data_IF_374911068660
#
_entry.id   IF_374911068660
#
_cell.length_a   1.000
_cell.length_b   1.000
_cell.length_c   1.000
_cell.angle_alpha   90.00
_cell.angle_beta   90.00
_cell.angle_gamma   90.00
#
_symmetry.space_group_name_H-M   'P 1'
#
loop_
_entity.id
_entity.type
_entity.pdbx_description
1 polymer ?
#
# COMPACT_ATOMS: atom_id res chain seq x y z
N UNK A 1 -7.28 -13.86 4.27
CA UNK A 1 -6.71 -13.91 2.93
C UNK A 1 -5.27 -13.39 2.96
N UNK A 2 -4.66 -14.10 2.21
CA UNK A 2 -3.16 -13.86 2.80
C UNK A 2 -2.37 -13.24 1.44
N UNK A 3 -3.52 -12.57 0.76
CA UNK A 3 -2.85 -11.91 -0.63
C UNK A 3 -2.02 -10.56 -0.07
N UNK A 4 -0.30 -10.16 -0.30
CA UNK A 4 0.23 -9.44 -0.63
C UNK A 4 -0.13 -7.97 -0.30
N UNK A 5 -0.45 -7.02 0.05
CA UNK A 5 -0.86 -5.29 -0.43
C UNK A 5 -0.05 -4.31 -0.57
N UNK A 6 0.00 -3.78 -1.00
CA UNK A 6 0.45 -2.26 -1.09
C UNK A 6 -0.64 -1.28 -0.72
N UNK A 7 -0.94 -0.70 0.51
CA UNK A 7 -1.89 0.32 0.30
C UNK A 7 -1.20 1.88 0.61
N UNK A 8 -1.80 2.67 -0.70
CA UNK A 8 -0.83 4.03 -1.03
C UNK A 8 -2.17 4.85 -0.42
N UNK A 9 -2.02 6.01 0.28
CA UNK A 9 -2.61 6.61 0.72
C UNK A 9 -2.54 8.36 0.18
N UNK A 10 -3.49 9.25 -0.08
CA UNK A 10 -3.18 10.81 0.16
C UNK A 10 -3.44 11.46 1.18
N UNK A 11 -2.63 11.89 1.60
CA UNK A 11 -2.47 13.04 3.13
C UNK A 11 -3.46 13.44 2.84
N UNK A 12 -4.53 14.68 1.61
CA UNK A 12 -5.03 15.39 1.59
C UNK A 12 -6.60 15.46 1.39
N UNK A 13 -6.46 13.66 1.50
CA UNK A 13 -7.83 12.63 1.23
C UNK A 13 -8.81 13.48 1.90
N UNK A 14 -10.37 13.59 1.11
CA UNK A 14 -11.49 13.87 1.47
C UNK A 14 -12.70 13.22 1.19
N UNK A 15 -12.34 11.80 0.67
CA UNK A 15 -13.80 11.08 -0.29
C UNK A 15 -13.61 9.90 0.97
N UNK A 16 -12.04 9.79 1.88
CA UNK A 16 -12.03 8.03 2.29
C UNK A 16 -11.55 8.33 3.33
N UNK A 17 -11.95 8.40 4.59
CA UNK A 17 -11.14 8.72 5.82
C UNK A 17 -9.76 8.07 6.30
N UNK A 18 -8.49 8.72 6.13
CA UNK A 18 -7.25 8.12 6.20
C UNK A 18 -6.87 7.37 7.62
N UNK A 19 -8.11 8.01 8.58
CA UNK A 19 -8.17 6.92 9.90
C UNK A 19 -8.51 5.20 9.38
N UNK A 20 -8.87 4.98 8.43
CA UNK A 20 -9.28 3.87 7.68
C UNK A 20 -8.51 3.04 7.25
N UNK A 21 -7.59 3.32 6.57
CA UNK A 21 -6.41 3.14 5.68
C UNK A 21 -5.19 2.45 7.10
N UNK A 22 -4.84 3.46 7.91
CA UNK A 22 -3.96 2.47 9.09
C UNK A 22 -4.76 1.42 9.63
N UNK A 23 -6.20 1.73 9.83
CA UNK A 23 -7.19 0.59 10.67
C UNK A 23 -6.71 -0.52 10.15
N UNK A 24 -6.82 -0.54 8.52
CA UNK A 24 -6.93 -1.58 7.51
C UNK A 24 -5.74 -2.43 7.74
N UNK A 25 -4.50 -1.74 7.76
CA UNK A 25 -2.93 -1.69 7.77
C UNK A 25 -3.40 -2.91 9.54
N UNK A 26 -3.44 -2.01 10.37
CA UNK A 26 -3.60 -2.89 12.32
C UNK A 26 -4.02 -3.91 11.73
N UNK A 27 -5.50 -4.35 11.38
CA UNK A 27 -6.61 -5.57 11.20
C UNK A 27 -5.63 -6.68 10.21
N UNK A 28 -5.11 -6.37 9.05
CA UNK A 28 -3.94 -7.30 8.22
C UNK A 28 -2.94 -7.33 8.85
N UNK A 29 -2.40 -6.74 10.06
CA UNK A 29 -1.04 -7.27 10.38
C UNK A 29 -1.50 -7.99 11.87
N UNK A 30 -2.68 -7.82 12.65
CA UNK A 30 -2.91 -8.95 13.44
C UNK A 30 -3.39 -9.93 12.75
N UNK A 31 -3.53 -10.36 11.50
CA UNK A 31 -4.20 -11.41 10.91
C UNK A 31 -2.99 -11.83 10.54
N UNK A 32 -1.76 -11.47 10.46
CA UNK A 32 -0.28 -12.04 9.93
C UNK A 32 -0.10 -11.87 8.81
N UNK A 33 -0.75 -10.79 8.19
CA UNK A 33 -0.45 -10.50 7.01
C UNK A 33 -0.59 -9.10 6.52
N UNK A 34 0.42 -8.68 6.96
CA UNK A 34 0.70 -7.10 7.27
C UNK A 34 0.56 -6.64 5.68
N UNK A 35 0.19 -5.50 5.33
CA UNK A 35 0.58 -4.48 4.68
C UNK A 35 1.93 -4.14 4.21
N UNK A 36 2.51 -4.28 3.21
CA UNK A 36 3.94 -3.40 2.51
C UNK A 36 4.39 -2.27 3.40
N UNK A 37 5.80 -2.64 3.66
CA UNK A 37 5.92 -1.67 5.12
C UNK A 37 5.20 -1.09 6.43
N UNK A 38 4.49 -2.20 6.67
CA UNK A 38 3.49 -2.61 7.77
C UNK A 38 2.39 -1.53 7.96
N UNK A 39 2.28 -0.67 6.94
CA UNK A 39 1.77 0.89 7.10
C UNK A 39 1.16 1.35 5.88
N UNK A 40 0.36 2.67 5.77
CA UNK A 40 0.13 3.08 4.23
C UNK A 40 1.17 3.80 3.63
N UNK A 41 1.55 3.64 2.32
CA UNK A 41 2.25 4.63 2.02
C UNK A 41 1.86 6.02 1.41
N UNK A 42 2.04 7.15 2.32
CA UNK A 42 1.26 8.49 2.79
C UNK A 42 2.00 9.08 1.49
N UNK A 43 1.68 9.72 0.40
CA UNK A 43 1.72 10.42 -0.64
C UNK A 43 1.54 12.01 0.03
N UNK A 44 2.04 12.79 0.80
CA UNK A 44 2.63 13.84 1.29
C UNK A 44 1.45 15.41 0.10
N UNK A 45 0.47 15.67 0.74
CA UNK A 45 -0.27 16.92 -0.42
C UNK A 45 -1.22 15.84 -1.09
N UNK A 46 -1.02 15.09 -1.59
CA UNK A 46 -2.01 14.69 -2.44
C UNK A 46 -3.51 14.65 -1.87
N UNK A 47 -4.04 14.55 -3.26
CA UNK A 47 -5.76 14.33 -3.28
C UNK A 47 -6.03 12.93 -3.45
N UNK A 48 -7.28 12.63 -3.22
CA UNK A 48 -7.97 11.55 -3.75
C UNK A 48 -7.97 10.23 -5.10
N UNK A 49 -7.62 11.60 -5.83
CA UNK A 49 -6.72 10.04 -7.34
C UNK A 49 -5.60 10.70 -7.73
N UNK A 50 -4.40 10.22 -6.95
CA UNK A 50 -3.16 10.17 -6.68
C UNK A 50 -2.50 9.73 -7.90
N UNK A 51 -3.05 8.49 -8.87
CA UNK A 51 -2.64 8.43 -10.16
C UNK A 51 -3.16 9.72 -10.90
N UNK A 52 -3.87 10.73 -11.09
CA UNK A 52 -4.07 11.70 -11.50
C UNK A 52 -3.74 12.86 -10.94
N UNK A 53 -3.10 12.71 -9.94
CA UNK A 53 -2.24 14.03 -9.31
C UNK A 53 -1.02 14.59 -10.44
N UNK A 54 -0.51 15.45 -9.61
CA UNK A 54 0.77 16.42 -10.12
C UNK A 54 2.01 15.13 -10.45
N UNK A 55 3.14 15.24 -11.42
CA UNK A 55 3.72 14.19 -11.76
C UNK A 55 4.54 14.21 -10.29
N UNK A 56 5.20 15.10 -9.51
CA UNK A 56 5.60 14.53 -8.51
C UNK A 56 5.03 13.79 -7.19
N UNK A 57 4.36 13.44 -7.51
CA UNK A 57 2.97 12.59 -6.71
C UNK A 57 2.36 11.61 -7.38
N UNK A 58 2.69 11.62 -8.53
CA UNK A 58 1.53 10.32 -9.41
C UNK A 58 3.19 9.38 -9.76
N UNK A 59 4.42 9.87 -10.21
CA UNK A 59 5.48 9.36 -9.81
C UNK A 59 6.03 8.67 -8.53
N UNK A 60 5.73 8.69 -7.62
CA UNK A 60 5.75 8.34 -6.28
C UNK A 60 5.29 7.19 -6.33
N UNK A 61 4.06 6.91 -6.93
CA UNK A 61 2.29 5.77 -6.26
C UNK A 61 2.87 5.19 -7.06
N UNK A 62 3.40 5.40 -8.96
CA UNK A 62 3.81 4.29 -9.96
C UNK A 62 5.03 3.72 -9.58
N UNK A 63 6.14 4.19 -9.47
CA UNK A 63 7.11 4.09 -8.81
C UNK A 63 7.14 3.09 -7.86
N UNK A 64 6.31 3.32 -7.05
CA UNK A 64 5.66 2.40 -5.72
C UNK A 64 5.38 0.67 -6.31
N UNK A 65 4.29 1.14 -6.95
CA UNK A 65 3.31 0.35 -7.64
C UNK A 65 4.30 -0.58 -8.09
N UNK A 66 5.28 -0.19 -9.78
CA UNK A 66 5.54 -0.96 -10.27
C UNK A 66 6.83 -1.78 -9.41
N UNK A 67 7.32 -1.32 -7.90
CA UNK A 67 8.43 -1.76 -7.39
C UNK A 67 8.09 -3.09 -6.42
N UNK A 68 6.36 -3.10 -5.65
CA UNK A 68 5.77 -3.73 -5.18
C UNK A 68 5.34 -5.43 -6.26
N UNK A 69 4.96 -4.95 -7.42
CA UNK A 69 4.63 -6.16 -8.65
C UNK A 69 6.13 -6.47 -9.02
N UNK A 70 7.19 -5.90 -9.07
CA UNK A 70 8.58 -6.68 -9.24
C UNK A 70 9.34 -7.25 -8.86
N UNK A 71 8.62 -7.01 -7.11
CA UNK A 71 9.31 -8.05 -5.90
C UNK A 71 8.80 -9.89 -6.47
N UNK A 72 9.77 -10.45 -5.88
CA UNK A 72 9.29 -12.44 -6.42
C UNK A 72 8.43 -12.17 -5.52
N UNK A 73 7.72 -13.16 -5.48
CA UNK A 73 6.32 -13.74 -4.54
C UNK A 73 7.13 -14.35 -3.79
N UNK A 74 8.07 -14.25 -2.70
CA UNK A 74 9.19 -15.26 -1.53
C UNK A 74 7.42 -16.24 -1.32
N UNK A 75 6.60 -16.26 -1.51
CA UNK A 75 4.94 -17.15 -0.97
C UNK A 75 5.46 -18.67 -1.34
N UNK A 76 6.10 -19.08 -1.76
CA UNK A 76 6.52 -20.44 -2.30
C UNK A 76 7.53 -20.55 -2.17
N UNK A 77 7.60 -20.81 -0.80
CA UNK A 77 8.29 -21.85 0.26
C UNK A 77 7.87 -22.97 0.85
N UNK A 78 8.96 -23.72 0.22
CA UNK A 78 8.78 -25.44 0.53
C UNK A 78 7.48 -26.02 1.04
N UNK A 79 7.05 -27.06 0.64
CA UNK A 79 6.55 -27.64 1.03
C UNK A 79 6.57 -29.63 1.30
N UNK A 80 8.31 -29.49 0.88
CA UNK A 80 8.77 -30.80 1.07
C UNK A 80 9.90 -30.87 1.73
N UNK A 81 10.13 -30.63 3.27
CA UNK A 81 11.19 -30.99 3.93
C UNK A 81 10.30 -32.25 5.13
#
# INVERSE_FOLDING_TARGET
DATPTLLIQAEEERVVDNRTHDRFCEIRAAAGHPCEGGKPLVIKGAYHEILFEKDAMRSVALNAIVGFFNKPNLSSGNRFA
#
